data_IF_503875998910
#
_entry.id   IF_503875998910
#
_cell.length_a   1.000
_cell.length_b   1.000
_cell.length_c   1.000
_cell.angle_alpha   90.00
_cell.angle_beta   90.00
_cell.angle_gamma   90.00
#
_symmetry.space_group_name_H-M   'P 1'
#
loop_
_entity.id
_entity.type
_entity.pdbx_description
1 polymer ?
#
# COMPACT_ATOMS: atom_id res chain seq x y z
N UNK A 1 -1.06 -18.43 -19.06
CA UNK A 1 -0.74 -17.48 -17.74
C UNK A 1 -1.11 -18.30 -16.72
N UNK A 2 -2.07 -18.39 -16.25
CA UNK A 2 -2.06 -19.68 -14.82
C UNK A 2 -2.11 -20.97 -15.21
N UNK A 3 -1.85 -21.63 -16.56
CA UNK A 3 -1.40 -23.68 -16.33
C UNK A 3 -0.37 -23.46 -16.81
N UNK A 4 0.48 -22.38 -16.62
CA UNK A 4 1.90 -23.20 -17.11
C UNK A 4 2.69 -22.92 -15.64
N UNK A 5 1.78 -22.12 -14.18
CA UNK A 5 2.76 -22.24 -13.35
C UNK A 5 2.71 -23.66 -12.72
N UNK A 6 3.51 -23.98 -11.98
CA UNK A 6 3.63 -24.98 -10.83
C UNK A 6 2.40 -25.32 -10.02
N UNK A 7 2.18 -26.28 -9.73
CA UNK A 7 1.01 -26.70 -8.83
C UNK A 7 1.11 -25.60 -7.21
N UNK A 8 2.85 -25.25 -6.88
CA UNK A 8 3.41 -24.72 -5.34
C UNK A 8 2.46 -23.19 -5.86
N UNK A 9 3.24 -23.16 -7.27
CA UNK A 9 2.68 -21.50 -7.54
C UNK A 9 1.23 -21.16 -7.78
N UNK A 10 0.41 -21.83 -8.43
CA UNK A 10 -1.00 -22.16 -8.21
C UNK A 10 -1.71 -21.92 -6.74
N UNK A 11 -0.95 -22.39 -5.84
CA UNK A 11 -1.53 -22.37 -4.80
C UNK A 11 -1.03 -21.01 -3.82
N UNK A 12 0.01 -20.60 -4.02
CA UNK A 12 0.67 -19.29 -3.38
C UNK A 12 -0.17 -18.20 -4.17
N UNK A 13 -0.77 -18.06 -5.11
CA UNK A 13 -1.38 -17.34 -5.81
C UNK A 13 -2.90 -17.32 -5.46
N UNK A 14 -3.02 -18.10 -5.33
CA UNK A 14 -4.44 -18.55 -4.63
C UNK A 14 -4.86 -17.95 -2.88
N UNK A 15 -3.32 -17.75 -2.26
CA UNK A 15 -3.58 -17.80 -1.03
C UNK A 15 -2.81 -15.97 -1.03
N UNK A 16 -2.53 -14.99 -2.19
CA UNK A 16 -2.24 -14.10 -2.59
C UNK A 16 -0.70 -14.05 -1.64
N UNK A 17 0.33 -14.61 -1.75
CA UNK A 17 1.44 -15.03 -1.64
C UNK A 17 2.24 -14.98 -2.62
N UNK A 18 3.66 -14.71 -2.96
CA UNK A 18 4.75 -14.32 -4.08
C UNK A 18 5.24 -15.28 -3.33
N UNK A 19 6.13 -16.09 -4.69
CA UNK A 19 7.04 -16.83 -4.10
C UNK A 19 8.41 -16.72 -5.23
N UNK A 20 9.72 -16.43 -4.58
CA UNK A 20 10.60 -16.15 -5.57
C UNK A 20 10.75 -17.35 -6.73
N UNK A 21 10.94 -16.48 -8.25
CA UNK A 21 11.01 -17.23 -9.22
C UNK A 21 9.52 -17.65 -9.98
N UNK A 22 8.91 -16.81 -9.29
CA UNK A 22 7.05 -16.94 -10.16
C UNK A 22 7.32 -16.02 -11.28
N UNK A 23 6.89 -16.18 -12.35
CA UNK A 23 6.55 -15.27 -13.73
C UNK A 23 5.97 -13.89 -13.28
N UNK A 24 5.93 -12.72 -13.66
CA UNK A 24 5.37 -11.55 -13.37
C UNK A 24 3.70 -11.72 -13.03
N UNK A 25 3.50 -12.09 -14.25
CA UNK A 25 1.61 -12.69 -14.58
C UNK A 25 1.67 -13.38 -13.21
N UNK A 26 2.60 -14.40 -12.41
CA UNK A 26 1.65 -14.63 -11.15
C UNK A 26 1.20 -13.72 -10.51
N UNK A 27 2.20 -12.85 -10.13
CA UNK A 27 2.23 -12.06 -9.40
C UNK A 27 1.05 -11.02 -9.28
N UNK A 28 0.79 -10.65 -11.01
CA UNK A 28 -0.19 -9.86 -11.06
C UNK A 28 -1.48 -10.31 -10.98
N UNK A 29 -1.70 -12.14 -10.94
CA UNK A 29 -2.83 -12.60 -10.64
C UNK A 29 -3.15 -12.87 -9.03
N UNK A 30 -1.52 -12.91 -8.32
CA UNK A 30 -2.22 -12.67 -6.66
C UNK A 30 -2.52 -11.50 -6.02
N UNK A 31 -1.62 -10.31 -6.44
CA UNK A 31 -1.93 -8.97 -5.73
C UNK A 31 -2.22 -8.05 -6.73
N UNK A 32 -3.10 -7.99 -8.33
CA UNK A 32 -3.04 -7.13 -8.97
C UNK A 32 -2.75 -6.10 -9.45
N UNK A 33 -2.82 -5.47 -10.11
CA UNK A 33 -2.11 -4.23 -10.91
C UNK A 33 -1.47 -3.35 -9.82
N UNK A 34 0.20 -3.11 -9.80
CA UNK A 34 0.60 -2.19 -8.76
C UNK A 34 0.55 -0.55 -9.26
N UNK A 35 0.76 -0.30 -8.19
CA UNK A 35 0.38 1.22 -7.74
C UNK A 35 1.51 2.16 -8.74
N UNK A 36 3.23 1.52 -8.60
CA UNK A 36 3.84 1.95 -9.00
C UNK A 36 5.02 0.84 -9.71
N UNK A 37 5.36 1.25 -11.21
CA UNK A 37 6.19 0.58 -11.46
C UNK A 37 8.17 1.50 -12.03
N UNK A 38 8.72 0.82 -11.12
CA UNK A 38 10.36 1.53 -11.57
C UNK A 38 11.00 0.42 -12.10
N UNK A 39 11.52 0.63 -13.43
CA UNK A 39 12.79 0.24 -14.24
C UNK A 39 14.37 0.82 -13.47
N UNK A 40 15.73 -0.61 -13.99
CA UNK A 40 16.44 0.21 -13.33
C UNK A 40 17.78 -0.97 -13.91
N UNK A 41 18.80 -0.71 -14.11
CA UNK A 41 19.70 -1.33 -14.10
C UNK A 41 20.64 -1.75 -12.91
N UNK A 42 20.69 -2.55 -12.38
CA UNK A 42 21.73 -3.34 -10.87
C UNK A 42 22.77 -4.00 -12.05
N UNK A 43 23.64 -3.90 -11.20
CA UNK A 43 25.28 -4.42 -12.05
C UNK A 43 24.86 -5.26 -13.17
N UNK A 44 24.50 -4.52 -14.79
CA UNK A 44 24.63 -4.71 -15.61
C UNK A 44 23.14 -5.32 -15.77
N UNK A 45 21.96 -6.02 -14.80
CA UNK A 45 20.86 -6.57 -14.99
C UNK A 45 19.77 -5.77 -15.06
N UNK A 46 18.96 -5.69 -15.73
CA UNK A 46 17.83 -5.22 -15.96
C UNK A 46 16.94 -5.49 -14.74
N UNK A 47 16.44 -5.05 -14.07
CA UNK A 47 15.75 -4.66 -12.75
C UNK A 47 14.60 -4.04 -12.85
N UNK A 48 13.19 -4.23 -12.80
CA UNK A 48 11.98 -3.82 -12.71
C UNK A 48 11.46 -4.35 -11.56
N UNK A 49 10.65 -3.38 -10.70
CA UNK A 49 10.22 -3.13 -9.35
C UNK A 49 8.71 -2.72 -9.15
N UNK A 50 7.97 -3.44 -8.89
CA UNK A 50 6.45 -2.93 -8.60
C UNK A 50 6.39 -2.85 -7.02
N UNK A 51 5.67 -1.77 -6.70
CA UNK A 51 5.05 -1.08 -5.55
C UNK A 51 3.83 -1.20 -5.50
N UNK A 52 3.42 -1.86 -3.76
CA UNK A 52 1.69 -1.88 -3.97
C UNK A 52 2.08 -0.44 -2.58
N UNK A 53 0.49 -0.24 -2.72
CA UNK A 53 0.13 1.10 -1.70
C UNK A 53 -0.14 1.03 -0.88
N UNK A 54 -0.80 1.13 0.36
CA UNK A 54 -1.56 1.13 1.13
C UNK A 54 -1.85 2.34 1.59
N UNK A 55 -3.78 2.44 2.47
CA UNK A 55 -3.90 3.88 3.20
C UNK A 55 -3.44 3.54 4.42
N UNK A 56 -3.28 4.43 5.61
CA UNK A 56 -2.95 4.53 6.82
C UNK A 56 -4.06 5.33 7.46
N UNK A 57 -5.07 5.31 8.22
CA UNK A 57 -6.02 5.83 8.86
C UNK A 57 -4.96 6.50 10.07
N UNK A 58 -4.93 8.14 9.75
CA UNK A 58 -4.48 9.28 10.72
C UNK A 58 -5.35 10.10 11.43
N UNK A 59 -6.29 9.87 12.40
CA UNK A 59 -6.93 10.86 13.01
C UNK A 59 -6.26 12.03 13.94
N UNK A 60 -7.27 13.05 13.13
CA UNK A 60 -7.21 14.26 13.40
C UNK A 60 -7.98 14.88 14.33
N UNK A 61 -7.50 15.39 15.42
CA UNK A 61 -8.57 15.50 16.54
C UNK A 61 -7.85 17.56 16.93
N UNK A 62 -9.06 18.18 16.39
CA UNK A 62 -8.92 19.92 16.06
C UNK A 62 -9.88 20.63 17.30
N UNK A 63 -9.14 21.27 18.30
CA UNK A 63 -9.62 22.04 19.77
C UNK A 63 -9.94 23.33 18.81
N UNK A 64 -11.24 23.54 18.38
CA UNK A 64 -11.77 24.83 17.78
C UNK A 64 -11.64 25.96 18.86
N UNK A 65 -10.73 26.99 19.32
CA UNK A 65 -10.96 28.49 20.18
C UNK A 65 -12.31 29.19 19.56
N UNK A 66 -13.40 28.99 20.29
CA UNK A 66 -14.35 30.38 19.82
C UNK A 66 -13.82 31.33 20.20
N UNK A 67 -13.39 32.31 19.45
CA UNK A 67 -12.79 33.78 19.70
C UNK A 67 -13.79 34.75 20.25
N UNK A 68 -13.95 35.46 21.15
CA UNK A 68 -14.43 36.19 22.24
C UNK A 68 -15.63 36.96 21.20
N UNK A 69 -16.74 36.81 21.04
CA UNK A 69 -17.53 37.66 20.53
C UNK A 69 -18.29 37.99 21.87
N UNK A 70 -19.12 39.14 21.98
CA UNK A 70 -19.20 39.68 23.40
C UNK A 70 -20.81 39.59 22.65
N UNK A 71 -21.77 38.61 23.48
CA UNK A 71 -23.30 39.00 23.49
C UNK A 71 -23.87 37.28 24.03
N UNK A 72 -24.59 36.97 24.98
CA UNK A 72 -25.16 36.41 26.09
C UNK A 72 -25.49 35.57 25.60
N UNK A 73 -25.71 34.57 26.76
CA UNK A 73 -26.73 33.24 27.13
C UNK A 73 -26.19 31.27 26.30
N UNK A 74 -26.15 30.93 27.46
CA UNK A 74 -26.31 29.60 27.52
C UNK A 74 -25.08 28.69 27.31
N UNK A 75 -24.49 27.98 28.70
CA UNK A 75 -24.70 26.77 29.02
C UNK A 75 -23.70 25.63 28.43
N UNK A 76 -23.17 26.17 26.93
CA UNK A 76 -22.02 24.65 26.75
C UNK A 76 -20.51 25.76 26.70
N UNK A 77 -19.77 24.87 27.60
CA UNK A 77 -18.18 25.22 27.49
C UNK A 77 -17.76 25.41 25.74
N UNK A 78 -16.94 26.63 25.59
CA UNK A 78 -16.12 26.62 24.80
C UNK A 78 -15.43 25.66 23.76
N UNK A 79 -15.74 24.65 23.98
CA UNK A 79 -14.69 24.08 23.11
C UNK A 79 -15.31 22.81 22.39
N UNK A 80 -15.59 23.01 21.26
CA UNK A 80 -16.02 21.90 20.01
C UNK A 80 -14.56 20.97 19.41
N UNK A 81 -15.05 19.94 19.74
CA UNK A 81 -13.77 18.97 19.36
C UNK A 81 -14.28 18.58 17.91
N UNK A 82 -13.59 18.54 16.76
CA UNK A 82 -14.01 17.96 15.85
C UNK A 82 -13.02 16.93 15.56
N UNK A 83 -13.32 15.96 15.23
CA UNK A 83 -12.40 14.29 14.57
C UNK A 83 -12.67 14.15 13.34
N UNK A 84 -11.64 14.66 12.47
CA UNK A 84 -11.56 13.92 11.03
C UNK A 84 -10.27 12.62 10.88
N UNK A 85 -10.99 11.91 9.90
CA UNK A 85 -9.65 10.92 9.70
C UNK A 85 -9.47 11.04 8.09
N UNK A 86 -8.06 11.08 8.21
CA UNK A 86 -7.50 11.11 6.89
C UNK A 86 -6.96 10.04 6.47
N UNK A 87 -6.35 9.63 5.62
CA UNK A 87 -5.60 8.60 4.80
C UNK A 87 -4.57 9.33 4.26
N UNK A 88 -3.32 8.71 4.35
CA UNK A 88 -2.19 9.04 4.11
C UNK A 88 -1.78 7.60 3.21
N UNK A 89 -1.26 7.74 1.93
CA UNK A 89 -0.72 6.58 1.19
C UNK A 89 1.05 6.11 1.81
N UNK A 90 1.18 4.66 2.14
CA UNK A 90 2.22 4.30 2.52
C UNK A 90 2.50 2.58 1.74
N UNK A 91 3.71 2.78 1.24
CA UNK A 91 4.12 1.32 0.66
C UNK A 91 3.97 0.23 1.14
N UNK A 92 3.33 -0.55 1.01
CA UNK A 92 2.93 -1.88 1.64
C UNK A 92 3.50 -3.15 1.42
N UNK A 93 3.96 -2.58 0.06
CA UNK A 93 4.73 -3.83 -1.00
C UNK A 93 5.42 -3.73 -1.67
N UNK A 94 6.46 -4.50 -2.23
CA UNK A 94 7.91 -4.35 -3.31
C UNK A 94 8.05 -5.34 -3.55
N UNK A 95 7.58 -5.98 -4.72
CA UNK A 95 8.24 -6.76 -5.58
C UNK A 95 9.51 -6.22 -6.28
N UNK A 96 10.82 -7.16 -6.31
CA UNK A 96 11.53 -7.53 -7.24
C UNK A 96 12.04 -8.16 -8.53
N UNK A 97 11.77 -8.01 -9.79
CA UNK A 97 12.06 -8.30 -11.22
C UNK A 97 12.81 -8.43 -11.51
N UNK A 98 13.81 -9.60 -12.27
CA UNK A 98 14.92 -9.62 -13.19
C UNK A 98 14.77 -11.03 -14.00
N UNK A 99 14.50 -10.10 -15.12
CA UNK A 99 14.15 -11.44 -16.71
C UNK A 99 12.95 -11.38 -16.52
N UNK A 100 11.73 -11.00 -16.13
CA UNK A 100 10.20 -10.82 -15.90
C UNK A 100 10.55 -12.44 -14.54
N UNK A 101 11.10 -12.90 -13.71
CA UNK A 101 10.78 -13.69 -12.73
C UNK A 101 11.00 -12.29 -11.40
N UNK A 102 10.62 -12.88 -10.17
CA UNK A 102 10.46 -12.76 -9.15
C UNK A 102 11.98 -13.33 -8.11
N UNK A 103 12.68 -12.16 -8.14
CA UNK A 103 14.51 -12.25 -7.55
C UNK A 103 13.34 -12.24 -5.51
N UNK A 104 12.93 -11.20 -5.72
CA UNK A 104 12.50 -10.81 -4.07
C UNK A 104 11.24 -10.27 -4.04
N UNK A 105 10.99 -10.19 -2.59
CA UNK A 105 9.34 -9.61 -2.60
C UNK A 105 10.32 -8.98 -0.90
N UNK A 106 9.41 -7.55 -1.06
CA UNK A 106 8.94 -7.32 0.58
C UNK A 106 7.42 -6.36 0.90
N UNK A 107 7.03 -7.27 2.33
CA UNK A 107 5.65 -6.74 2.39
C UNK A 107 5.67 -6.91 3.86
N UNK A 108 4.56 -5.23 4.41
CA UNK A 108 4.64 -5.28 5.59
C UNK A 108 3.19 -5.62 6.28
N UNK A 109 3.77 -6.45 7.62
CA UNK A 109 2.88 -7.16 8.06
C UNK A 109 1.56 -6.47 9.45
#
# INVERSE_FOLDING_TARGET
>A
MFNSLSGSQKSAVYNGRILKGMPMDAVYLAWGRPDGIKEGNINGKNVEKWRYSSNMPVMNQNIIYGGHHYYHSDYYGPFYNSTSIGYIPYTSAIVQFENRKVTSWEQER
#
